data_IF_246823196816
#
_entry.id   IF_246823196816
#
_cell.length_a   1.000
_cell.length_b   1.000
_cell.length_c   1.000
_cell.angle_alpha   90.00
_cell.angle_beta   90.00
_cell.angle_gamma   90.00
#
_symmetry.space_group_name_H-M   'P 1'
#
loop_
_entity.id
_entity.type
_entity.pdbx_description
1 polymer ?
#
# COMPACT_ATOMS: atom_id res chain seq x y z
N UNK A 1 49.89 41.27 -41.81
CA UNK A 1 50.97 41.35 -40.86
C UNK A 1 50.24 42.13 -39.75
N UNK A 2 50.73 41.66 -38.47
CA UNK A 2 50.15 42.37 -37.13
C UNK A 2 48.59 42.20 -37.12
N UNK A 3 47.99 41.51 -35.57
CA UNK A 3 48.87 40.75 -34.79
C UNK A 3 48.02 41.26 -33.45
N UNK A 4 47.62 40.47 -32.97
CA UNK A 4 46.82 40.07 -31.54
C UNK A 4 47.78 38.72 -30.45
N UNK A 5 48.57 38.72 -30.00
CA UNK A 5 49.04 37.44 -29.07
C UNK A 5 48.52 37.86 -27.91
N UNK A 6 48.49 36.47 -27.11
CA UNK A 6 48.85 36.86 -25.84
C UNK A 6 47.40 37.40 -24.36
N UNK A 7 46.75 36.50 -24.52
CA UNK A 7 46.45 36.45 -23.14
C UNK A 7 45.90 34.79 -22.90
N UNK A 8 46.82 33.60 -23.44
CA UNK A 8 46.59 32.30 -22.64
C UNK A 8 46.81 32.35 -21.33
N UNK A 9 46.21 32.91 -20.65
CA UNK A 9 46.18 32.27 -19.09
C UNK A 9 45.58 30.87 -18.16
N UNK A 10 47.23 30.29 -18.32
CA UNK A 10 47.11 29.54 -17.55
C UNK A 10 45.95 28.13 -17.06
N UNK A 11 45.53 27.26 -17.34
CA UNK A 11 44.56 26.62 -16.21
C UNK A 11 45.35 25.61 -15.03
N UNK A 12 46.09 27.02 -15.07
CA UNK A 12 47.13 26.59 -13.59
C UNK A 12 46.74 26.51 -12.50
N UNK A 13 46.10 25.63 -11.36
CA UNK A 13 45.81 25.64 -10.13
C UNK A 13 45.45 26.47 -9.42
N UNK A 14 43.96 27.30 -9.73
CA UNK A 14 43.69 28.46 -8.74
C UNK A 14 41.75 28.09 -8.68
N UNK A 15 41.46 28.34 -7.53
CA UNK A 15 40.39 27.70 -7.35
C UNK A 15 39.38 28.55 -7.64
N UNK A 16 38.49 28.16 -9.23
CA UNK A 16 37.31 28.83 -9.54
C UNK A 16 36.66 28.52 -8.87
N UNK A 17 35.65 29.37 -7.99
CA UNK A 17 34.43 29.08 -7.47
C UNK A 17 33.19 28.25 -8.37
N UNK A 18 32.55 26.75 -7.94
CA UNK A 18 32.26 26.31 -8.57
C UNK A 18 30.65 27.15 -8.91
N UNK A 19 30.51 28.48 -8.31
CA UNK A 19 29.61 29.64 -8.44
C UNK A 19 29.96 30.63 -9.38
N UNK A 20 30.55 30.24 -10.04
CA UNK A 20 30.54 30.87 -11.47
C UNK A 20 30.49 30.20 -13.06
N UNK A 21 30.22 28.98 -13.26
CA UNK A 21 30.19 28.75 -14.35
C UNK A 21 28.77 28.36 -15.19
N UNK A 22 27.34 28.34 -13.78
CA UNK A 22 25.65 27.68 -14.48
C UNK A 22 25.31 28.72 -13.56
N UNK A 23 25.57 29.98 -13.48
CA UNK A 23 24.39 31.04 -12.74
C UNK A 23 23.18 30.97 -13.74
N UNK A 24 23.53 30.39 -14.66
CA UNK A 24 22.45 30.88 -16.02
C UNK A 24 21.27 29.91 -16.56
N UNK A 25 20.93 29.19 -15.64
CA UNK A 25 20.11 28.29 -16.19
C UNK A 25 18.29 27.70 -15.89
N UNK A 26 17.91 28.92 -15.84
CA UNK A 26 16.21 29.01 -15.51
C UNK A 26 14.96 29.16 -14.71
N UNK A 27 13.93 28.96 -15.23
CA UNK A 27 12.34 29.35 -14.76
C UNK A 27 11.52 28.59 -15.51
N UNK A 28 10.03 28.49 -15.16
CA UNK A 28 9.04 28.13 -14.14
C UNK A 28 7.96 27.58 -14.43
N UNK A 29 7.03 28.00 -13.27
CA UNK A 29 5.92 26.67 -13.76
C UNK A 29 4.30 27.07 -13.53
N UNK A 30 3.16 26.34 -12.85
CA UNK A 30 2.17 26.28 -12.78
C UNK A 30 1.06 25.50 -12.10
N UNK A 31 -0.39 25.75 -12.14
CA UNK A 31 -1.21 24.79 -11.73
C UNK A 31 -2.40 24.93 -10.65
N UNK A 32 -3.85 24.32 -10.71
CA UNK A 32 -4.78 24.08 -9.77
C UNK A 32 -6.20 22.87 -9.98
N UNK A 33 -6.86 22.29 -9.11
CA UNK A 33 -8.13 21.07 -8.79
C UNK A 33 -8.90 20.99 -7.66
N UNK A 34 -9.71 19.97 -7.50
CA UNK A 34 -10.46 19.66 -6.03
C UNK A 34 -12.06 19.45 -6.20
N UNK A 35 -12.93 19.19 -5.45
CA UNK A 35 -13.48 18.00 -4.56
C UNK A 35 -14.95 17.43 -4.16
N UNK A 36 -15.62 16.49 -4.04
CA UNK A 36 -17.24 16.45 -3.62
C UNK A 36 -17.33 15.44 -2.58
N UNK A 37 -18.64 15.55 -2.07
CA UNK A 37 -19.89 14.26 -1.23
C UNK A 37 -21.22 14.99 -0.80
N UNK A 38 -21.76 14.39 0.17
CA UNK A 38 -22.79 13.19 1.46
C UNK A 38 -23.91 13.23 1.68
N UNK A 39 -24.88 12.77 2.09
CA UNK A 39 -25.07 11.12 2.47
C UNK A 39 -26.94 11.24 3.72
N UNK A 40 -27.04 9.89 3.92
CA UNK A 40 -28.04 9.29 4.63
C UNK A 40 -30.18 10.15 4.79
N UNK A 41 -31.06 9.33 5.25
CA UNK A 41 -31.49 7.78 6.48
C UNK A 41 -32.96 8.53 6.87
N UNK A 42 -34.04 7.30 7.43
CA UNK A 42 -34.08 6.35 8.84
C UNK A 42 -35.62 6.34 9.46
N UNK A 43 -35.90 4.92 9.35
CA UNK A 43 -36.93 3.96 10.58
C UNK A 43 -38.21 4.86 11.20
N UNK A 44 -39.17 4.61 12.52
CA UNK A 44 -39.09 2.78 12.79
C UNK A 44 -40.97 2.16 13.52
N UNK A 45 -40.87 1.23 14.42
CA UNK A 45 -41.40 1.10 15.36
C UNK A 45 -42.59 0.12 15.16
N UNK A 46 -43.58 -1.17 15.49
CA UNK A 46 -43.37 -1.57 17.47
C UNK A 46 -44.66 -2.72 17.07
N UNK A 47 -45.43 -3.38 18.08
CA UNK A 47 -45.42 -4.33 19.32
C UNK A 47 -46.06 -5.59 19.54
N UNK A 48 -46.73 -6.31 20.45
CA UNK A 48 -47.09 -6.00 21.67
C UNK A 48 -47.47 -7.64 22.80
N UNK A 49 -48.45 -7.82 23.60
CA UNK A 49 -48.78 -9.24 24.05
C UNK A 49 -49.97 -9.40 24.68
N UNK A 50 -50.78 -10.37 25.47
CA UNK A 50 -50.69 -11.54 26.70
C UNK A 50 -52.12 -12.43 26.46
N UNK A 51 -52.32 -13.33 26.76
CA UNK A 51 -52.24 -13.73 28.55
C UNK A 51 -52.77 -15.57 28.95
N UNK A 52 -53.09 -15.89 29.66
CA UNK A 52 -52.98 -17.68 29.76
C UNK A 52 -54.33 -17.83 31.21
N UNK A 53 -54.80 -19.31 31.10
CA UNK A 53 -55.62 -20.10 32.44
C UNK A 53 -55.19 -21.78 32.14
N UNK A 54 -55.77 -22.70 33.73
CA UNK A 54 -55.34 -24.02 33.27
C UNK A 54 -56.17 -24.29 33.98
N UNK A 55 -56.59 -25.64 33.92
CA UNK A 55 -55.65 -26.63 33.23
C UNK A 55 -56.87 -27.66 32.57
N UNK A 56 -55.78 -28.86 32.63
CA UNK A 56 -57.11 -30.35 31.96
C UNK A 56 -58.13 -30.53 30.89
N UNK A 57 -58.32 -29.91 30.27
CA UNK A 57 -59.18 -29.58 29.42
C UNK A 57 -59.00 -28.54 28.16
N UNK A 58 -59.21 -28.74 27.23
CA UNK A 58 -59.22 -27.57 25.86
C UNK A 58 -60.97 -27.54 25.34
N UNK A 59 -61.35 -26.44 25.48
CA UNK A 59 -62.95 -26.21 25.36
C UNK A 59 -63.16 -26.03 23.92
N UNK A 60 -63.73 -26.92 23.26
CA UNK A 60 -64.18 -26.96 21.93
C UNK A 60 -65.61 -27.06 21.96
N UNK A 61 -66.27 -25.32 21.31
CA UNK A 61 -67.58 -24.78 21.62
C UNK A 61 -67.84 -25.22 22.85
N UNK A 62 -68.92 -25.91 23.51
CA UNK A 62 -69.45 -26.55 24.64
C UNK A 62 -69.16 -27.84 24.89
N UNK A 63 -68.25 -28.14 24.64
CA UNK A 63 -67.76 -29.34 25.56
C UNK A 63 -66.31 -29.71 25.37
N UNK A 64 -66.18 -29.72 27.02
CA UNK A 64 -64.85 -29.66 27.48
C UNK A 64 -64.32 -31.46 27.14
N UNK A 65 -63.28 -31.20 25.47
CA UNK A 65 -62.74 -32.65 25.44
C UNK A 65 -61.40 -32.96 26.20
N UNK A 66 -61.24 -34.10 26.62
CA UNK A 66 -59.73 -34.39 27.75
C UNK A 66 -59.19 -34.51 26.85
N UNK A 67 -57.71 -34.25 27.14
CA UNK A 67 -56.21 -33.64 26.19
C UNK A 67 -55.78 -34.74 25.46
N UNK A 68 -56.51 -36.14 25.79
CA UNK A 68 -55.59 -36.93 24.73
C UNK A 68 -56.75 -37.28 24.17
N UNK A 69 -57.87 -36.55 23.80
CA UNK A 69 -58.98 -36.92 22.60
C UNK A 69 -58.94 -35.38 21.91
N UNK A 70 -57.90 -34.69 22.38
CA UNK A 70 -58.12 -33.69 21.66
C UNK A 70 -56.59 -33.45 20.45
N UNK A 71 -57.46 -33.06 18.78
CA UNK A 71 -56.43 -32.83 17.94
C UNK A 71 -54.98 -31.93 18.46
N UNK A 72 -54.05 -32.54 18.12
CA UNK A 72 -52.43 -32.27 18.14
C UNK A 72 -52.43 -32.49 19.46
N UNK A 73 -52.66 -33.30 20.21
CA UNK A 73 -52.02 -33.64 21.39
C UNK A 73 -50.71 -34.58 21.64
N UNK A 74 -49.38 -34.16 22.32
CA UNK A 74 -48.27 -34.61 22.43
C UNK A 74 -48.23 -35.10 23.82
N UNK A 75 -48.16 -36.38 24.03
CA UNK A 75 -47.82 -37.34 25.02
C UNK A 75 -46.99 -36.88 25.95
N UNK A 76 -45.71 -37.10 25.46
CA UNK A 76 -44.26 -36.52 25.56
C UNK A 76 -44.24 -34.97 26.14
N UNK A 77 -44.91 -34.30 25.71
CA UNK A 77 -45.42 -32.94 26.61
C UNK A 77 -46.09 -32.81 27.40
N UNK A 78 -47.04 -33.55 27.60
CA UNK A 78 -48.56 -33.69 28.75
C UNK A 78 -49.35 -32.68 27.81
N UNK A 79 -49.45 -32.30 26.99
CA UNK A 79 -50.58 -31.06 26.56
C UNK A 79 -50.76 -31.08 24.77
N UNK A 80 -51.22 -30.12 24.37
CA UNK A 80 -51.71 -30.03 22.57
C UNK A 80 -50.90 -29.25 22.01
N UNK A 81 -50.97 -28.93 21.26
CA UNK A 81 -49.89 -27.75 20.16
C UNK A 81 -50.64 -27.17 19.33
N UNK A 82 -50.71 -26.29 18.85
CA UNK A 82 -51.41 -25.14 18.22
C UNK A 82 -50.97 -25.11 16.98
N UNK A 83 -52.00 -24.98 16.12
CA UNK A 83 -51.87 -25.23 14.29
C UNK A 83 -50.28 -24.16 13.71
N UNK A 84 -49.49 -24.75 13.46
CA UNK A 84 -48.19 -24.03 13.04
C UNK A 84 -47.33 -24.31 14.27
N UNK A 85 -47.62 -24.72 15.85
CA UNK A 85 -46.37 -25.10 17.40
C UNK A 85 -45.88 -26.29 16.78
N UNK A 86 -45.05 -26.24 17.17
CA UNK A 86 -43.76 -28.27 17.10
C UNK A 86 -43.34 -28.08 18.63
N UNK A 87 -43.24 -29.15 18.99
CA UNK A 87 -42.71 -29.78 20.10
C UNK A 87 -41.22 -30.80 19.57
N UNK A 88 -39.99 -30.29 20.59
CA UNK A 88 -39.09 -31.59 20.33
C UNK A 88 -38.81 -32.45 21.88
N UNK A 89 -38.64 -33.31 21.59
CA UNK A 89 -38.55 -34.67 23.39
C UNK A 89 -37.64 -34.42 23.76
N UNK A 90 -37.55 -34.88 24.63
CA UNK A 90 -36.54 -34.24 25.77
C UNK A 90 -34.75 -34.81 25.26
N UNK A 91 -34.95 -35.60 24.76
CA UNK A 91 -33.26 -36.20 23.58
C UNK A 91 -33.33 -35.67 22.63
N UNK A 92 -34.29 -34.80 21.91
CA UNK A 92 -33.92 -33.92 20.67
C UNK A 92 -33.42 -34.88 19.54
N UNK A 93 -34.30 -36.14 19.11
CA UNK A 93 -34.78 -37.15 18.36
C UNK A 93 -36.14 -37.07 17.43
N UNK A 94 -36.94 -36.52 18.09
CA UNK A 94 -38.06 -36.30 17.54
C UNK A 94 -38.89 -34.74 17.37
N UNK A 95 -39.06 -34.57 16.12
CA UNK A 95 -40.11 -33.05 16.34
C UNK A 95 -41.60 -33.68 15.74
N UNK A 96 -42.06 -33.57 16.57
CA UNK A 96 -44.14 -33.36 16.38
C UNK A 96 -44.30 -31.88 16.34
N UNK A 97 -45.31 -32.09 14.76
CA UNK A 97 -45.74 -30.27 14.54
C UNK A 97 -47.40 -30.83 14.01
N UNK A 98 -47.85 -29.66 14.71
CA UNK A 98 -49.63 -29.25 14.25
C UNK A 98 -49.53 -28.73 13.32
N UNK A 99 -49.94 -29.56 12.02
CA UNK A 99 -50.46 -28.91 10.92
C UNK A 99 -52.07 -29.75 10.31
N UNK A 100 -52.66 -28.70 10.32
CA UNK A 100 -54.38 -29.20 9.76
C UNK A 100 -54.66 -29.77 10.44
N UNK A 101 -54.67 -29.79 11.80
CA UNK A 101 -55.08 -29.98 13.13
C UNK A 101 -54.71 -32.04 13.05
N UNK A 102 -53.62 -32.21 12.61
CA UNK A 102 -52.68 -33.18 12.88
C UNK A 102 -51.59 -33.39 13.14
N UNK A 103 -50.72 -34.25 14.03
CA UNK A 103 -49.59 -34.37 14.04
C UNK A 103 -48.70 -34.66 13.25
N UNK A 104 -47.89 -34.55 12.72
CA UNK A 104 -47.02 -34.79 11.38
C UNK A 104 -45.42 -35.05 12.85
N UNK A 105 -44.91 -36.56 12.75
CA UNK A 105 -43.74 -36.43 13.48
C UNK A 105 -42.38 -36.92 12.74
N UNK A 106 -41.28 -36.19 12.95
CA UNK A 106 -40.60 -36.54 12.22
C UNK A 106 -38.69 -36.76 13.08
N UNK A 107 -38.24 -37.10 13.00
CA UNK A 107 -36.63 -37.54 12.95
C UNK A 107 -36.25 -35.83 13.21
N UNK A 108 -35.15 -35.73 13.95
CA UNK A 108 -34.64 -34.84 14.56
C UNK A 108 -33.81 -35.36 15.12
N UNK A 109 -32.65 -33.92 14.54
CA UNK A 109 -31.42 -34.37 15.23
C UNK A 109 -30.94 -32.60 15.28
N UNK A 110 -30.34 -32.68 16.10
CA UNK A 110 -28.82 -31.25 16.01
C UNK A 110 -27.72 -31.44 14.90
N UNK A 111 -27.26 -30.53 14.29
CA UNK A 111 -25.73 -30.01 13.99
C UNK A 111 -25.02 -30.74 15.06
N UNK A 112 -23.42 -31.02 14.93
CA UNK A 112 -22.17 -31.11 15.71
C UNK A 112 -22.27 -29.78 16.29
N UNK A 113 -22.50 -28.85 15.92
CA UNK A 113 -22.32 -27.67 16.37
C UNK A 113 -23.49 -26.87 16.53
N UNK A 114 -24.54 -27.63 17.40
CA UNK A 114 -25.29 -27.07 18.69
C UNK A 114 -25.83 -28.20 19.59
N UNK A 115 -26.22 -27.60 20.31
CA UNK A 115 -26.54 -27.91 21.75
C UNK A 115 -27.95 -28.14 21.62
N UNK A 116 -28.62 -29.29 22.16
CA UNK A 116 -30.14 -29.46 22.38
C UNK A 116 -30.71 -29.34 24.10
N UNK A 117 -31.23 -27.75 23.89
CA UNK A 117 -31.59 -27.38 25.19
C UNK A 117 -32.96 -26.48 25.03
N UNK A 118 -33.31 -25.92 26.69
CA UNK A 118 -34.74 -25.32 26.27
C UNK A 118 -34.06 -24.05 26.86
N UNK A 119 -35.22 -23.32 26.11
CA UNK A 119 -34.64 -21.46 26.11
C UNK A 119 -36.07 -21.01 26.13
N UNK A 120 -36.38 -20.42 27.18
CA UNK A 120 -37.72 -19.41 27.13
C UNK A 120 -38.91 -20.51 27.39
N UNK A 121 -39.20 -21.62 27.37
CA UNK A 121 -40.00 -22.35 27.48
C UNK A 121 -40.01 -23.43 25.57
N UNK A 122 -38.93 -23.16 25.49
CA UNK A 122 -38.92 -23.75 23.88
C UNK A 122 -37.52 -24.81 24.19
N UNK A 123 -37.79 -26.09 23.67
CA UNK A 123 -36.98 -27.25 23.58
C UNK A 123 -36.63 -27.28 22.02
N UNK A 124 -35.64 -27.18 21.45
CA UNK A 124 -35.02 -27.60 20.30
C UNK A 124 -33.35 -27.22 20.28
N UNK A 125 -33.05 -27.54 19.16
CA UNK A 125 -31.52 -27.25 18.93
C UNK A 125 -31.26 -25.63 18.80
N UNK A 126 -30.00 -25.85 19.32
CA UNK A 126 -29.72 -24.28 19.30
C UNK A 126 -28.22 -24.25 19.02
N UNK A 127 -27.61 -23.22 17.71
CA UNK A 127 -26.48 -23.01 17.44
C UNK A 127 -25.34 -22.80 18.92
N UNK A 128 -24.83 -23.50 18.89
CA UNK A 128 -22.97 -22.82 19.71
C UNK A 128 -22.63 -21.53 19.25
N UNK A 129 -21.96 -21.38 20.32
CA UNK A 129 -21.14 -19.72 20.52
C UNK A 129 -20.48 -19.82 19.07
N UNK A 130 -20.35 -18.91 18.26
CA UNK A 130 -19.59 -18.60 16.92
C UNK A 130 -20.35 -19.45 15.83
N UNK A 131 -21.74 -19.88 15.98
CA UNK A 131 -22.24 -20.46 14.62
C UNK A 131 -23.77 -19.89 14.69
N UNK A 132 -24.34 -20.06 13.20
CA UNK A 132 -25.60 -19.96 12.83
C UNK A 132 -26.66 -20.38 12.43
N UNK A 133 -27.69 -20.62 12.24
CA UNK A 133 -28.91 -21.18 12.00
C UNK A 133 -29.84 -21.43 12.59
N UNK A 134 -30.82 -22.53 12.73
CA UNK A 134 -32.09 -22.79 12.85
C UNK A 134 -31.51 -24.01 14.45
N UNK A 135 -30.55 -24.87 14.35
CA UNK A 135 -30.01 -25.53 15.04
C UNK A 135 -30.35 -27.14 14.29
N UNK A 136 -31.12 -27.70 13.21
CA UNK A 136 -30.44 -28.87 12.57
C UNK A 136 -29.21 -28.49 11.56
N UNK A 137 -28.99 -27.43 11.42
CA UNK A 137 -28.20 -27.14 10.39
C UNK A 137 -27.36 -25.20 11.39
N UNK A 138 -25.48 -25.46 11.28
CA UNK A 138 -25.36 -24.21 11.90
C UNK A 138 -24.42 -24.26 11.52
N UNK A 139 -23.80 -23.42 10.54
CA UNK A 139 -22.37 -22.83 9.83
C UNK A 139 -21.99 -21.51 10.66
N UNK A 140 -20.67 -21.82 10.95
CA UNK A 140 -20.13 -20.99 11.38
C UNK A 140 -20.03 -19.72 11.04
N UNK A 141 -19.70 -18.71 12.28
CA UNK A 141 -19.89 -17.13 12.00
C UNK A 141 -18.33 -16.50 11.19
N UNK A 142 -17.08 -16.80 11.25
CA UNK A 142 -15.81 -17.04 11.22
C UNK A 142 -15.46 -15.89 12.04
N UNK A 143 -15.87 -15.63 13.44
CA UNK A 143 -15.57 -15.25 14.77
C UNK A 143 -14.45 -15.02 15.11
N UNK A 144 -13.73 -14.22 15.30
CA UNK A 144 -12.45 -14.64 15.69
C UNK A 144 -12.03 -13.84 17.10
N UNK A 145 -11.75 -14.54 18.35
CA UNK A 145 -11.86 -14.14 20.12
C UNK A 145 -11.02 -12.86 19.54
N UNK A 146 -9.30 -13.25 19.17
CA UNK A 146 -8.19 -12.45 19.30
C UNK A 146 -8.44 -10.92 18.52
N UNK A 147 -9.93 -10.57 17.88
CA UNK A 147 -10.42 -9.29 17.17
C UNK A 147 -11.62 -8.63 17.55
N UNK A 148 -11.98 -9.80 18.90
CA UNK A 148 -13.88 -9.22 18.64
C UNK A 148 -14.79 -9.07 17.58
N UNK A 149 -14.57 -9.92 16.43
CA UNK A 149 -15.22 -9.34 15.40
C UNK A 149 -14.90 -10.57 14.47
N UNK A 150 -15.85 -10.67 13.62
CA UNK A 150 -16.00 -11.56 12.32
C UNK A 150 -15.27 -11.29 11.48
N UNK A 151 -14.65 -12.14 10.69
CA UNK A 151 -13.98 -11.98 9.46
C UNK A 151 -14.33 -11.66 8.11
N UNK A 152 -14.47 -11.02 7.93
CA UNK A 152 -14.81 -9.95 6.17
C UNK A 152 -13.99 -11.26 5.01
N UNK A 153 -12.63 -11.36 5.09
CA UNK A 153 -11.63 -12.05 4.34
C UNK A 153 -10.96 -12.80 5.25
N UNK A 154 -9.69 -11.97 5.68
CA UNK A 154 -8.91 -12.60 6.50
C UNK A 154 -8.50 -11.51 7.86
N UNK A 155 -7.38 -11.91 8.66
CA UNK A 155 -6.81 -10.95 9.47
C UNK A 155 -5.51 -11.44 10.11
N UNK A 156 -5.11 -10.68 10.46
CA UNK A 156 -3.38 -10.98 10.97
C UNK A 156 -3.90 -10.89 12.91
N UNK A 157 -3.73 -12.10 13.16
CA UNK A 157 -3.46 -12.15 15.01
C UNK A 157 -2.70 -11.15 15.83
N UNK A 158 -2.69 -11.01 16.81
CA UNK A 158 -1.62 -10.19 17.58
C UNK A 158 -0.57 -11.31 17.36
N UNK A 159 0.73 -10.24 17.02
CA UNK A 159 2.34 -10.43 16.94
C UNK A 159 2.53 -11.12 15.56
N UNK A 160 1.39 -11.01 14.96
CA UNK A 160 1.99 -11.07 12.98
C UNK A 160 2.49 -12.55 13.05
N UNK A 161 1.93 -13.60 13.90
CA UNK A 161 2.68 -14.94 13.84
C UNK A 161 1.40 -16.27 12.51
N UNK A 162 0.86 -15.15 13.06
CA UNK A 162 -0.70 -16.46 12.14
C UNK A 162 -1.26 -15.58 11.32
N UNK A 163 -1.71 -15.71 10.41
CA UNK A 163 -2.84 -15.62 9.71
C UNK A 163 -4.18 -16.21 9.82
N UNK A 164 -5.40 -15.71 9.68
CA UNK A 164 -6.86 -16.39 9.76
C UNK A 164 -7.48 -15.78 8.84
N UNK A 165 -7.72 -16.62 8.10
CA UNK A 165 -8.83 -16.48 6.75
C UNK A 165 -10.42 -17.35 6.92
N UNK A 166 -11.23 -16.40 6.47
CA UNK A 166 -12.81 -16.98 6.44
C UNK A 166 -12.78 -17.90 5.13
N UNK A 167 -13.68 -19.35 4.69
CA UNK A 167 -13.64 -19.53 3.50
C UNK A 167 -14.83 -20.43 3.86
N UNK A 168 -15.68 -20.49 2.85
CA UNK A 168 -17.03 -21.20 3.10
C UNK A 168 -17.66 -22.01 4.48
N UNK A 169 -17.44 -20.78 5.40
CA UNK A 169 -17.57 -20.72 6.76
C UNK A 169 -16.97 -21.38 7.64
N UNK A 170 -15.57 -21.59 7.53
CA UNK A 170 -14.82 -22.30 8.23
C UNK A 170 -13.83 -21.19 8.21
N UNK A 171 -12.78 -21.25 9.56
CA UNK A 171 -11.62 -20.65 9.87
C UNK A 171 -10.23 -21.38 9.31
N UNK A 172 -9.37 -20.75 8.67
CA UNK A 172 -8.27 -21.48 8.12
C UNK A 172 -7.29 -20.84 8.90
N UNK A 173 -6.33 -21.31 9.44
CA UNK A 173 -4.95 -20.65 10.29
C UNK A 173 -3.55 -20.81 9.24
N UNK A 174 -3.07 -20.10 8.65
CA UNK A 174 -1.49 -19.98 8.49
C UNK A 174 -0.70 -19.64 9.12
N UNK A 175 0.73 -19.95 8.99
CA UNK A 175 1.84 -19.32 9.83
C UNK A 175 1.99 -18.23 8.51
N UNK A 176 2.19 -17.23 9.55
CA UNK A 176 2.51 -15.22 8.82
C UNK A 176 3.74 -15.40 9.76
N UNK A 177 4.30 -14.83 8.80
CA UNK A 177 5.68 -13.83 9.12
C UNK A 177 6.10 -12.45 8.55
N UNK A 178 6.57 -11.93 8.92
CA UNK A 178 7.06 -10.63 8.53
C UNK A 178 8.35 -10.53 7.86
N UNK A 179 8.85 -9.93 6.89
CA UNK A 179 10.01 -9.91 6.51
C UNK A 179 10.78 -9.31 7.35
N UNK A 180 11.83 -9.70 7.13
CA UNK A 180 13.44 -9.38 7.88
C UNK A 180 13.74 -7.57 7.61
N UNK A 181 13.23 -7.06 6.39
CA UNK A 181 12.67 -5.41 6.03
C UNK A 181 10.90 -5.06 6.79
N UNK A 182 10.71 -5.86 7.33
CA UNK A 182 9.31 -5.41 7.48
C UNK A 182 8.85 -5.17 9.32
N UNK A 183 8.08 -4.33 9.58
CA UNK A 183 7.36 -3.97 11.00
C UNK A 183 6.00 -4.28 10.93
N UNK A 184 5.86 -5.64 11.90
CA UNK A 184 4.42 -6.16 12.39
C UNK A 184 3.78 -4.41 12.70
N UNK A 185 2.89 -3.92 12.27
CA UNK A 185 1.87 -2.94 12.78
C UNK A 185 0.69 -3.32 12.52
N UNK A 186 -0.27 -1.81 13.12
CA UNK A 186 -1.79 -1.90 12.69
C UNK A 186 -1.67 -0.28 12.40
N UNK A 187 -2.48 -0.48 11.24
CA UNK A 187 -2.53 1.27 10.18
C UNK A 187 -3.31 1.26 9.96
N UNK A 188 -4.90 2.26 10.47
CA UNK A 188 -6.29 2.60 10.11
C UNK A 188 -6.97 1.08 10.19
N UNK A 189 -6.82 0.71 11.21
CA UNK A 189 -7.19 -0.62 12.05
C UNK A 189 -7.26 -1.89 10.69
N UNK A 190 -6.24 -2.11 10.39
CA UNK A 190 -5.53 -2.57 9.61
C UNK A 190 -3.94 -3.39 9.88
N UNK A 191 -4.30 -4.58 10.91
CA UNK A 191 -2.90 -5.17 11.20
C UNK A 191 -2.23 -6.23 10.32
N UNK A 192 -1.13 -5.77 9.36
CA UNK A 192 -0.13 -6.55 9.21
C UNK A 192 1.65 -5.87 9.47
N UNK A 193 2.45 -6.98 8.78
CA UNK A 193 3.49 -6.38 8.39
C UNK A 193 3.80 -5.77 7.20
N UNK A 194 4.29 -4.09 7.58
CA UNK A 194 4.75 -3.23 6.76
C UNK A 194 6.05 -3.23 6.28
N UNK A 195 6.75 -2.92 4.83
CA UNK A 195 8.07 -3.39 4.60
C UNK A 195 8.35 -1.86 5.51
N UNK A 196 9.52 -1.83 5.80
CA UNK A 196 10.51 -0.78 6.66
C UNK A 196 10.81 0.25 5.42
N UNK A 197 11.41 1.35 5.32
CA UNK A 197 11.83 2.55 4.73
C UNK A 197 12.54 2.23 3.71
N UNK A 198 12.52 2.73 2.16
CA UNK A 198 13.12 1.91 1.75
C UNK A 198 12.95 0.33 0.66
N UNK A 199 11.78 -0.27 0.98
CA UNK A 199 11.55 -1.43 0.80
C UNK A 199 10.06 -0.99 0.47
N UNK A 200 9.92 -2.29 -0.56
CA UNK A 200 8.60 -2.21 -1.38
C UNK A 200 7.93 -3.86 -1.05
N UNK A 201 6.48 -4.22 -1.06
CA UNK A 201 6.52 -5.58 -1.38
C UNK A 201 4.78 -5.42 -0.28
N UNK A 202 4.75 -6.93 -0.19
CA UNK A 202 3.30 -7.11 0.72
C UNK A 202 3.28 -7.10 2.28
N UNK A 203 4.83 -7.21 2.79
CA UNK A 203 5.39 -7.43 4.40
C UNK A 203 5.80 -8.48 4.72
N UNK A 204 5.42 -9.77 3.61
CA UNK A 204 5.97 -10.70 3.93
C UNK A 204 7.28 -11.20 3.40
N UNK A 205 7.15 -10.68 1.48
CA UNK A 205 8.56 -10.34 0.66
C UNK A 205 8.24 -9.37 0.72
N UNK A 206 9.55 -8.39 1.59
CA UNK A 206 9.70 -6.79 0.83
C UNK A 206 11.58 -6.88 0.02
N UNK A 207 11.35 -6.23 -0.89
CA UNK A 207 12.87 -6.07 -1.28
C UNK A 207 12.93 -4.54 -1.36
N UNK A 208 13.94 -3.74 -1.22
CA UNK A 208 14.43 -2.52 -0.89
C UNK A 208 14.25 -2.28 -2.91
N UNK A 209 13.44 -1.20 -2.72
CA UNK A 209 13.55 -0.13 -3.88
C UNK A 209 14.75 0.12 -4.71
N UNK A 210 14.88 -0.61 -5.43
CA UNK A 210 16.45 -0.33 -6.56
C UNK A 210 16.47 1.05 -6.94
N UNK A 211 16.30 2.09 -6.22
CA UNK A 211 16.23 3.60 -6.71
C UNK A 211 17.34 4.07 -7.36
N UNK A 212 17.37 4.38 -8.69
CA UNK A 212 19.17 4.35 -9.24
C UNK A 212 19.30 5.34 -8.71
N UNK A 213 20.75 5.52 -7.99
CA UNK A 213 21.40 6.89 -7.92
C UNK A 213 22.35 7.52 -9.16
N UNK A 214 21.73 6.87 -9.87
CA UNK A 214 22.94 7.88 -11.00
C UNK A 214 22.48 7.51 -12.74
N UNK A 215 22.41 7.98 -13.45
CA UNK A 215 21.96 7.03 -15.06
C UNK A 215 22.84 6.53 -15.13
N UNK A 216 23.87 5.62 -14.49
CA UNK A 216 24.67 4.19 -14.94
C UNK A 216 23.89 3.34 -14.50
N UNK A 217 23.25 3.41 -13.41
CA UNK A 217 22.10 2.59 -12.78
C UNK A 217 21.16 2.50 -13.19
N UNK A 218 20.36 3.44 -14.02
CA UNK A 218 19.17 3.03 -15.10
C UNK A 218 19.84 2.85 -16.37
N UNK A 219 20.91 2.36 -17.09
CA UNK A 219 21.31 1.94 -18.06
C UNK A 219 22.12 0.66 -17.74
N UNK A 220 22.64 0.36 -16.55
CA UNK A 220 22.50 -1.13 -16.64
C UNK A 220 21.38 -1.88 -16.35
N UNK A 221 20.05 -0.92 -15.68
CA UNK A 221 18.87 -1.77 -15.67
C UNK A 221 18.04 -1.63 -16.59
N UNK A 222 18.74 -1.05 -17.77
CA UNK A 222 18.12 -1.29 -19.35
C UNK A 222 17.74 -0.35 -19.92
N UNK A 223 17.57 0.76 -19.25
CA UNK A 223 16.87 1.90 -20.12
C UNK A 223 18.15 2.37 -21.07
N UNK A 224 17.59 2.83 -21.90
CA UNK A 224 18.70 3.09 -23.55
C UNK A 224 18.37 4.23 -24.64
N UNK A 225 17.22 5.02 -24.03
CA UNK A 225 16.64 6.26 -24.35
C UNK A 225 16.88 7.49 -23.86
N UNK A 226 17.73 8.24 -24.41
CA UNK A 226 18.18 10.05 -23.98
C UNK A 226 16.75 10.41 -23.45
N UNK A 227 16.42 11.71 -22.39
CA UNK A 227 15.60 11.96 -21.75
C UNK A 227 15.41 11.99 -19.91
N UNK A 228 14.66 12.99 -19.45
CA UNK A 228 14.64 13.33 -18.15
C UNK A 228 14.03 12.49 -17.00
N UNK A 229 14.82 11.74 -16.52
CA UNK A 229 14.70 10.78 -15.29
C UNK A 229 14.86 11.02 -14.00
N UNK A 230 13.85 10.45 -12.79
CA UNK A 230 13.98 10.42 -11.44
C UNK A 230 15.07 9.66 -10.97
N UNK A 231 16.42 10.29 -10.17
CA UNK A 231 17.38 9.42 -9.69
C UNK A 231 17.41 9.96 -8.55
N UNK A 232 18.06 8.90 -7.00
CA UNK A 232 18.10 9.29 -5.94
C UNK A 232 19.73 9.09 -5.06
N UNK A 233 20.32 10.17 -5.34
CA UNK A 233 21.65 10.13 -4.83
C UNK A 233 21.94 10.01 -3.25
N UNK A 234 22.68 9.62 -2.65
CA UNK A 234 22.85 9.59 -1.34
C UNK A 234 22.87 11.24 -0.41
N UNK A 235 21.90 10.94 0.44
CA UNK A 235 21.07 11.85 0.78
C UNK A 235 19.75 12.94 0.34
N UNK A 236 19.22 12.12 -0.54
CA UNK A 236 18.15 12.75 -1.37
C UNK A 236 17.35 12.07 -2.16
N UNK A 237 16.30 11.07 -0.57
CA UNK A 237 15.36 10.02 -0.64
C UNK A 237 14.33 10.61 -1.68
N UNK A 238 13.70 11.81 -1.34
CA UNK A 238 13.25 12.34 -2.81
C UNK A 238 12.95 12.18 -4.21
N UNK A 239 14.33 11.75 -4.16
CA UNK A 239 14.88 11.71 -5.85
C UNK A 239 14.80 13.32 -5.86
N UNK A 240 15.46 13.14 -7.11
CA UNK A 240 15.61 14.62 -8.53
C UNK A 240 15.64 14.18 -9.94
N UNK A 241 15.17 15.34 -10.55
CA UNK A 241 15.41 15.19 -11.64
C UNK A 241 16.96 15.31 -12.57
N UNK A 242 17.02 14.68 -13.54
CA UNK A 242 18.57 14.97 -14.11
C UNK A 242 18.00 14.57 -15.63
N UNK A 243 18.86 14.96 -16.81
CA UNK A 243 19.00 14.61 -17.76
C UNK A 243 19.76 13.04 -18.23
N UNK A 244 19.66 12.26 -18.62
CA UNK A 244 20.44 11.20 -18.76
C UNK A 244 20.81 11.24 -20.50
N UNK A 245 21.88 10.65 -20.51
CA UNK A 245 22.36 10.80 -22.30
C UNK A 245 22.84 8.91 -22.03
N UNK A 246 22.23 8.35 -22.84
CA UNK A 246 21.84 6.77 -22.68
C UNK A 246 22.24 6.29 -24.12
N UNK A 247 22.09 6.76 -25.28
CA UNK A 247 22.83 6.68 -26.21
C UNK A 247 23.83 6.68 -27.22
N UNK A 248 24.62 8.37 -26.13
CA UNK A 248 25.78 8.51 -26.88
C UNK A 248 26.65 8.22 -25.86
N UNK A 249 28.19 8.25 -26.28
CA UNK A 249 29.21 7.91 -25.65
C UNK A 249 29.17 6.55 -24.84
N UNK A 250 28.55 5.96 -24.77
CA UNK A 250 28.49 4.48 -24.21
C UNK A 250 27.70 4.52 -23.39
N UNK A 251 26.49 5.30 -23.08
CA UNK A 251 25.38 5.76 -22.44
C UNK A 251 25.65 6.09 -20.47
N UNK A 252 24.57 5.86 -19.77
CA UNK A 252 24.79 6.28 -18.42
C UNK A 252 25.07 7.57 -17.83
N UNK A 253 25.16 8.37 -18.94
CA UNK A 253 25.50 9.68 -18.42
C UNK A 253 24.96 11.02 -17.95
N UNK A 254 25.78 11.01 -17.02
CA UNK A 254 24.13 11.89 -15.91
C UNK A 254 24.39 13.73 -16.47
N UNK A 255 23.64 14.22 -17.08
CA UNK A 255 24.26 15.81 -17.25
C UNK A 255 23.67 16.30 -16.33
N UNK A 256 24.63 17.14 -16.07
CA UNK A 256 24.37 18.15 -15.05
C UNK A 256 24.14 19.31 -15.02
N UNK A 257 24.80 20.33 -16.88
CA UNK A 257 25.13 20.89 -17.45
C UNK A 257 24.81 20.77 -18.26
N UNK A 258 23.74 21.58 -19.10
CA UNK A 258 23.70 21.70 -20.80
C UNK A 258 23.88 23.14 -21.52
N UNK A 259 24.23 22.99 -22.67
CA UNK A 259 24.37 24.69 -23.42
C UNK A 259 24.02 24.12 -24.91
N UNK A 260 22.96 24.38 -25.23
CA UNK A 260 22.62 24.27 -26.63
C UNK A 260 21.86 25.72 -27.44
N UNK A 261 21.51 26.38 -26.88
CA UNK A 261 20.63 27.77 -26.81
C UNK A 261 21.42 28.59 -25.85
N UNK A 262 20.46 30.11 -26.16
CA UNK A 262 20.45 30.86 -25.22
C UNK A 262 18.99 31.26 -24.76
N UNK A 263 18.11 30.54 -24.75
CA UNK A 263 16.48 30.49 -24.35
C UNK A 263 16.62 30.66 -22.50
N UNK A 264 17.88 31.10 -22.08
CA UNK A 264 17.72 31.38 -20.68
C UNK A 264 19.16 32.08 -20.30
N UNK A 265 18.84 33.06 -19.24
CA UNK A 265 19.26 34.42 -18.49
C UNK A 265 20.96 33.52 -17.77
N UNK A 266 21.92 34.10 -18.41
CA UNK A 266 23.53 33.42 -18.33
C UNK A 266 23.92 33.77 -16.76
N UNK A 267 23.10 34.72 -15.49
CA UNK A 267 23.57 35.37 -14.78
C UNK A 267 22.24 35.73 -13.38
N UNK A 268 22.65 34.74 -13.01
CA UNK A 268 21.69 34.97 -10.76
C UNK A 268 23.16 35.15 -9.85
N UNK A 269 22.08 34.49 -8.61
CA UNK A 269 23.00 34.49 -7.80
C UNK A 269 23.84 33.29 -7.36
N UNK A 270 24.11 33.24 -5.55
CA UNK A 270 24.94 31.78 -5.34
C UNK A 270 23.93 30.96 -4.95
N UNK A 271 22.44 31.18 -4.58
CA UNK A 271 21.47 30.06 -3.68
C UNK A 271 20.98 29.62 -5.09
N UNK A 272 21.02 29.92 -6.44
CA UNK A 272 20.69 29.62 -7.89
C UNK A 272 21.86 28.57 -8.23
N UNK A 273 23.08 28.61 -8.25
CA UNK A 273 23.75 27.60 -8.11
C UNK A 273 23.41 26.23 -7.07
N UNK A 274 23.87 26.77 -5.88
CA UNK A 274 23.38 26.08 -4.99
C UNK A 274 22.36 24.69 -5.33
N UNK A 275 21.23 25.57 -5.53
CA UNK A 275 19.57 24.64 -6.04
C UNK A 275 19.68 24.41 -7.41
N UNK A 276 20.24 24.87 -8.15
CA UNK A 276 19.67 24.55 -9.52
C UNK A 276 18.79 25.34 -10.26
N UNK A 277 18.78 25.32 -11.43
CA UNK A 277 17.57 25.55 -12.19
C UNK A 277 18.05 24.97 -13.32
N UNK A 278 16.87 24.64 -14.17
CA UNK A 278 16.57 24.03 -15.59
C UNK A 278 15.27 23.64 -16.49
N UNK A 279 15.68 24.02 -17.45
CA UNK A 279 14.50 22.62 -18.07
C UNK A 279 15.68 21.66 -17.78
N UNK A 280 15.57 20.39 -17.63
CA UNK A 280 16.42 19.40 -18.03
C UNK A 280 16.44 18.87 -19.23
N UNK A 281 15.47 18.55 -19.69
CA UNK A 281 15.53 18.33 -21.47
C UNK A 281 16.56 19.50 -22.04
N UNK A 282 16.66 20.31 -22.06
CA UNK A 282 17.11 21.63 -22.51
C UNK A 282 18.11 21.97 -21.99
N UNK A 283 18.57 23.28 -21.83
CA UNK A 283 19.49 24.53 -21.09
C UNK A 283 19.50 24.59 -19.38
N UNK A 284 20.07 23.54 -18.74
CA UNK A 284 19.86 23.75 -17.58
C UNK A 284 21.25 23.20 -16.20
N UNK A 285 21.20 23.89 -15.05
CA UNK A 285 22.51 23.42 -14.14
C UNK A 285 21.53 22.25 -12.96
N UNK A 286 21.85 21.33 -12.71
CA UNK A 286 21.95 20.44 -11.66
C UNK A 286 21.10 21.11 -10.43
N UNK A 287 22.64 21.45 -9.95
CA UNK A 287 22.76 22.41 -8.33
C UNK A 287 23.95 21.87 -8.06
N UNK A 288 25.17 22.75 -7.18
CA UNK A 288 25.92 22.26 -6.57
C UNK A 288 25.43 21.14 -5.58
N UNK A 289 24.99 21.51 -4.58
CA UNK A 289 24.55 20.45 -3.89
C UNK A 289 24.11 19.08 -4.14
N UNK A 290 23.84 18.55 -5.33
CA UNK A 290 23.65 17.66 -5.88
C UNK A 290 24.42 17.10 -6.39
N UNK A 291 25.49 17.69 -7.72
CA UNK A 291 26.71 17.14 -7.72
C UNK A 291 27.64 16.53 -7.13
N UNK A 292 27.58 17.65 -5.54
CA UNK A 292 28.37 17.13 -4.52
C UNK A 292 28.12 15.81 -3.59
N UNK A 293 26.72 15.71 -3.81
CA UNK A 293 25.72 14.48 -3.52
C UNK A 293 26.56 13.29 -4.28
N UNK A 294 25.99 13.17 -5.41
CA UNK A 294 26.37 12.27 -6.56
C UNK A 294 27.96 12.00 -6.69
N UNK A 295 28.64 12.85 -7.07
CA UNK A 295 30.50 12.99 -7.13
C UNK A 295 31.15 12.42 -5.70
N UNK A 296 30.59 12.21 -4.74
CA UNK A 296 30.98 11.67 -3.56
C UNK A 296 30.42 10.37 -2.66
N UNK A 297 29.37 9.41 -3.78
CA UNK A 297 28.89 8.60 -3.39
C UNK A 297 29.27 7.47 -4.01
N UNK A 298 30.16 7.33 -4.92
CA UNK A 298 31.14 6.39 -5.68
C UNK A 298 32.00 7.35 -6.39
N UNK A 299 32.97 6.56 -7.38
CA UNK A 299 34.01 7.20 -7.86
C UNK A 299 33.24 7.77 -9.52
N UNK A 300 33.51 8.58 -9.90
CA UNK A 300 32.48 9.41 -11.30
C UNK A 300 33.95 9.61 -11.74
N UNK A 301 33.66 9.45 -13.34
CA UNK A 301 34.53 10.43 -14.75
C UNK A 301 33.80 11.78 -14.61
N UNK A 302 34.38 12.76 -15.01
CA UNK A 302 33.93 13.42 -16.21
C UNK A 302 33.85 13.70 -17.41
N UNK A 303 33.20 14.08 -18.26
CA UNK A 303 33.16 14.20 -19.81
C UNK A 303 32.20 15.79 -19.88
N UNK A 304 33.13 16.22 -20.84
CA UNK A 304 32.58 17.83 -21.19
C UNK A 304 33.16 17.72 -22.76
N UNK A 305 31.65 18.17 -23.35
CA UNK A 305 31.74 17.81 -25.04
C UNK A 305 31.11 19.65 -25.12
N UNK A 306 32.28 20.23 -26.13
CA UNK A 306 32.22 21.32 -26.72
C UNK A 306 32.29 21.21 -28.45
N UNK A 307 30.93 21.60 -28.72
CA UNK A 307 30.61 21.82 -30.31
C UNK A 307 30.64 23.13 -30.55
N UNK A 308 31.56 23.90 -31.62
CA UNK A 308 31.73 25.24 -32.44
C UNK A 308 30.56 25.22 -33.35
N UNK A 309 29.98 26.32 -33.57
CA UNK A 309 29.21 27.10 -34.84
C UNK A 309 29.81 26.41 -35.94
N UNK A 310 31.35 26.39 -36.26
CA UNK A 310 32.14 25.62 -37.56
C UNK A 310 31.51 24.28 -37.51
N UNK A 311 30.68 23.59 -37.07
CA UNK A 311 30.71 22.03 -36.49
C UNK A 311 31.98 21.15 -35.83
N UNK A 312 32.78 21.27 -35.81
CA UNK A 312 34.00 20.83 -34.74
C UNK A 312 33.28 20.08 -33.52
N UNK A 313 33.91 19.35 -33.25
CA UNK A 313 33.11 18.61 -31.80
C UNK A 313 34.44 18.38 -31.21
N UNK A 314 35.03 19.02 -29.71
CA UNK A 314 36.05 18.96 -28.91
C UNK A 314 35.73 18.17 -27.63
N UNK A 315 36.49 17.65 -26.68
CA UNK A 315 35.82 16.91 -26.06
C UNK A 315 37.05 16.24 -24.78
N UNK A 316 36.63 16.92 -23.21
CA UNK A 316 37.44 16.43 -22.73
C UNK A 316 36.95 15.60 -21.41
N UNK A 317 37.94 14.20 -21.34
CA UNK A 317 37.64 13.73 -20.14
C UNK A 317 38.29 13.69 -18.92
N UNK A 318 37.89 13.78 -17.70
CA UNK A 318 38.44 13.40 -15.97
C UNK A 318 38.53 12.33 -15.88
N UNK A 319 39.57 11.26 -15.37
CA UNK A 319 39.50 10.12 -15.20
C UNK A 319 38.78 9.79 -13.88
N UNK A 320 38.86 10.92 -12.68
CA UNK A 320 37.79 11.43 -11.49
C UNK A 320 37.48 12.82 -11.53
N UNK A 321 36.42 12.81 -10.89
CA UNK A 321 35.62 14.14 -10.92
C UNK A 321 34.39 14.31 -9.46
N UNK A 322 34.65 15.45 -8.47
CA UNK A 322 33.75 15.51 -7.81
C UNK A 322 34.33 17.06 -6.91
N UNK A 323 33.03 17.66 -6.53
CA UNK A 323 33.13 18.87 -5.68
C UNK A 323 33.10 18.85 -4.63
N UNK A 324 33.73 19.46 -3.48
CA UNK A 324 33.14 19.69 -2.24
C UNK A 324 32.06 20.25 -1.70
N UNK A 325 31.98 20.03 -0.39
CA UNK A 325 30.68 20.44 0.15
C UNK A 325 30.76 22.11 0.22
N UNK A 326 29.56 23.12 0.91
CA UNK A 326 29.17 24.11 0.60
C UNK A 326 30.27 25.42 1.25
N UNK A 327 30.60 24.30 2.86
CA UNK A 327 31.42 24.98 3.92
C UNK A 327 32.86 25.36 2.84
N UNK A 328 33.15 24.22 1.91
CA UNK A 328 34.65 24.37 1.10
C UNK A 328 34.23 25.35 -0.11
N UNK A 329 33.04 25.61 -0.31
CA UNK A 329 32.62 27.07 -1.80
C UNK A 329 32.94 25.72 -2.98
N UNK A 330 32.24 24.60 -2.72
CA UNK A 330 32.02 23.82 -3.96
C UNK A 330 33.65 23.85 -4.52
N UNK A 331 34.91 23.63 -4.03
CA UNK A 331 35.76 22.85 -4.72
C UNK A 331 35.69 22.34 -5.37
N UNK A 332 36.26 22.38 -6.53
CA UNK A 332 36.30 21.01 -7.81
C UNK A 332 37.91 20.36 -7.48
N UNK A 333 37.68 19.02 -7.70
CA UNK A 333 38.79 18.15 -7.78
C UNK A 333 38.63 17.57 -9.02
N UNK A 334 39.73 16.87 -10.00
CA UNK A 334 39.62 15.85 -11.07
C UNK A 334 41.15 15.57 -11.52
N UNK A 335 41.02 14.35 -11.92
CA UNK A 335 42.01 13.21 -12.42
C UNK A 335 42.34 13.37 -13.41
N UNK A 336 43.55 12.65 -14.08
CA UNK A 336 44.14 12.74 -15.18
C UNK A 336 43.44 13.20 -16.35
N UNK A 337 43.62 14.02 -16.85
CA UNK A 337 43.02 14.99 -18.14
C UNK A 337 42.97 13.94 -19.44
N UNK A 338 42.33 13.71 -20.50
CA UNK A 338 42.35 13.04 -21.66
C UNK A 338 41.40 13.39 -22.91
N UNK A 339 41.77 13.83 -24.34
CA UNK A 339 40.82 14.48 -24.90
C UNK A 339 41.26 14.87 -25.95
N UNK A 340 40.73 15.76 -27.02
CA UNK A 340 40.90 16.82 -28.15
C UNK A 340 40.37 17.87 -28.02
N UNK A 341 40.15 18.55 -26.59
CA UNK A 341 40.65 20.08 -26.11
C UNK A 341 42.30 20.15 -26.42
N UNK A 342 43.03 20.99 -25.92
CA UNK A 342 44.07 21.73 -25.11
C UNK A 342 43.38 20.93 -23.68
N UNK A 343 45.33 21.30 -22.81
CA UNK A 343 45.27 21.33 -21.74
C UNK A 343 44.59 22.57 -20.59
#
# INVERSE_FOLDING_TARGET
>A
MKGFSENEGSFGKTSLNGVQLMRYLAMRHVKGLVTTLILASRLPLEKNRAMCCVCDYLRQQEQCIPLNQCNCFVADKGGVLMVGDFYVNSRCTRRSTCRNNQIIEASYQCSDHATCAERSGVRKCYCNPNYIGDGETCRHTCFVADIGSVLGVSTVLSGCTRRSTCQNNQIIEESYQCSVHATCAERSGVRKCYCDQDYQGDGETCTREVVPKDCQELYVSGTRSDGVYTIYPDGWSSGIQVYCEMESNGGGWTVFQRRSSASVDFYRGWSDYKNGFGNKNEDHWLGNKYIHSMTNQKTYQLRIDLRDSASSSFHAVYSTFSINNETDKYRLSVGSHSGNTGE
#
